data_IF_891215507425
#
_entry.id   IF_891215507425
#
_cell.length_a   1.000
_cell.length_b   1.000
_cell.length_c   1.000
_cell.angle_alpha   90.00
_cell.angle_beta   90.00
_cell.angle_gamma   90.00
#
_symmetry.space_group_name_H-M   'P 1'
#
loop_
_entity.id
_entity.type
_entity.pdbx_description
1 polymer ?
#
# COMPACT_ATOMS: atom_id res chain seq x y z
N UNK A 1 10.62 11.62 -13.17
CA UNK A 1 10.95 11.21 -11.93
C UNK A 1 10.48 10.08 -11.33
N UNK A 2 10.82 9.23 -11.62
CA UNK A 2 9.79 7.99 -10.57
C UNK A 2 10.03 8.55 -8.88
N UNK A 3 8.34 7.83 -8.30
CA UNK A 3 8.57 8.50 -6.98
C UNK A 3 8.06 7.11 -6.19
N UNK A 4 8.47 7.20 -5.13
CA UNK A 4 7.81 5.56 -4.24
C UNK A 4 7.46 6.63 -2.84
N UNK A 5 6.61 5.62 -2.69
CA UNK A 5 5.97 6.12 -1.43
C UNK A 5 6.22 4.62 0.06
N UNK A 6 6.53 5.14 0.94
CA UNK A 6 6.08 3.82 1.64
C UNK A 6 5.46 4.02 3.25
N UNK A 7 4.87 3.39 3.97
CA UNK A 7 3.75 3.67 5.26
C UNK A 7 4.43 2.24 5.99
N UNK A 8 4.14 2.12 7.42
CA UNK A 8 4.51 0.53 8.07
C UNK A 8 3.27 1.10 9.10
N UNK A 9 2.44 0.67 9.86
CA UNK A 9 2.02 0.66 10.75
C UNK A 9 1.62 -0.18 11.71
N UNK A 10 1.71 -0.51 13.23
CA UNK A 10 0.77 -1.38 14.12
C UNK A 10 -0.42 -1.24 14.77
N UNK A 11 -1.12 -1.34 15.32
CA UNK A 11 -1.68 -2.09 16.06
C UNK A 11 -1.58 -2.43 17.42
N UNK A 12 -0.78 -1.51 17.99
CA UNK A 12 0.03 -1.82 19.41
C UNK A 12 1.38 -1.31 19.19
N UNK A 13 2.20 -1.19 19.88
CA UNK A 13 3.53 -0.92 19.78
C UNK A 13 4.49 -1.96 21.11
N UNK A 14 4.79 -3.04 20.68
CA UNK A 14 5.16 -3.88 19.54
C UNK A 14 3.10 -4.36 19.13
N UNK A 15 3.11 -4.65 17.94
CA UNK A 15 1.34 -4.87 17.86
C UNK A 15 1.25 -5.62 16.30
N UNK A 16 0.09 -5.96 16.44
CA UNK A 16 -0.26 -6.73 14.94
C UNK A 16 0.65 -5.38 13.73
N UNK A 17 1.10 -5.41 12.67
CA UNK A 17 1.96 -4.67 11.94
C UNK A 17 1.70 -4.92 10.71
N UNK A 18 1.80 -3.93 9.29
CA UNK A 18 1.32 -4.12 8.20
C UNK A 18 2.55 -3.28 7.42
N UNK A 19 3.04 -3.44 6.32
CA UNK A 19 3.91 -2.46 5.57
C UNK A 19 3.07 -2.09 4.28
N UNK A 20 2.99 -0.93 3.37
CA UNK A 20 2.34 -0.88 2.02
C UNK A 20 3.49 0.23 1.87
N UNK A 21 3.29 0.08 0.71
CA UNK A 21 4.22 0.71 -0.71
C UNK A 21 4.16 1.05 -1.60
N UNK A 22 4.47 1.99 -2.81
CA UNK A 22 3.98 2.08 -4.19
C UNK A 22 5.15 2.47 -5.12
N UNK A 23 4.87 2.75 -5.91
CA UNK A 23 6.01 3.46 -7.03
C UNK A 23 4.94 4.12 -8.27
N UNK A 24 5.21 5.38 -8.28
CA UNK A 24 4.60 5.92 -9.22
C UNK A 24 5.50 6.40 -10.41
N UNK A 25 4.94 6.59 -12.14
CA UNK A 25 5.93 7.39 -12.90
C UNK A 25 5.55 9.04 -12.87
N UNK A 26 6.64 9.16 -13.74
CA UNK A 26 6.93 10.84 -13.57
C UNK A 26 5.41 11.53 -14.01
N UNK A 27 4.34 10.97 -14.53
CA UNK A 27 3.36 11.45 -15.16
C UNK A 27 1.93 11.08 -14.05
N UNK A 28 2.56 10.73 -12.99
CA UNK A 28 1.77 10.34 -11.56
C UNK A 28 0.61 8.65 -12.20
N UNK A 29 1.27 7.97 -12.91
CA UNK A 29 0.89 6.73 -13.72
C UNK A 29 1.40 5.67 -11.99
N UNK A 30 0.53 5.13 -11.49
CA UNK A 30 0.74 3.71 -10.68
C UNK A 30 1.64 2.63 -11.36
N UNK A 31 3.10 2.49 -11.16
CA UNK A 31 3.74 1.65 -11.56
C UNK A 31 3.87 0.65 -10.95
N UNK A 32 3.55 0.46 -9.71
CA UNK A 32 3.39 -0.82 -8.31
C UNK A 32 3.01 -0.49 -7.53
N UNK A 33 2.19 -0.82 -6.57
CA UNK A 33 2.25 -1.25 -5.42
C UNK A 33 1.86 -2.31 -4.45
N UNK A 34 2.10 -2.59 -3.38
CA UNK A 34 2.20 -3.58 -2.58
C UNK A 34 1.91 -3.44 -0.95
N UNK A 35 1.47 -4.39 -0.44
CA UNK A 35 1.54 -4.32 0.92
C UNK A 35 1.49 -5.90 1.52
N UNK A 36 2.54 -5.86 2.51
CA UNK A 36 2.78 -7.10 3.20
C UNK A 36 2.28 -7.03 5.08
N UNK A 37 1.26 -8.30 5.23
CA UNK A 37 1.72 -8.49 7.03
C UNK A 37 2.60 -8.86 7.70
N UNK A 38 3.23 -8.11 8.45
CA UNK A 38 4.46 -8.47 9.28
C UNK A 38 4.17 -8.87 10.62
N UNK A 39 3.13 -9.67 10.93
CA UNK A 39 3.02 -9.95 12.09
C UNK A 39 3.50 -9.05 13.10
N UNK A 40 3.47 -9.41 14.69
CA UNK A 40 4.26 -8.17 15.29
C UNK A 40 5.38 -7.73 15.38
N UNK A 41 5.21 -6.24 15.47
CA UNK A 41 6.46 -5.49 15.06
C UNK A 41 5.96 -4.27 15.60
N UNK A 42 6.98 -3.20 16.62
CA UNK A 42 6.91 -2.16 16.61
C UNK A 42 6.29 -0.91 15.26
N UNK A 43 6.18 0.31 15.44
CA UNK A 43 5.97 0.94 14.68
C UNK A 43 6.61 1.05 13.53
N UNK A 44 8.30 1.31 14.77
CA UNK A 44 9.28 2.05 13.60
C UNK A 44 9.95 0.56 12.81
N UNK A 45 9.79 -0.58 13.20
CA UNK A 45 9.98 -1.58 13.01
C UNK A 45 9.25 -2.11 11.16
N UNK A 46 8.04 -1.84 11.57
CA UNK A 46 7.06 -1.79 10.22
C UNK A 46 7.27 -0.63 9.23
N UNK A 47 7.68 0.41 9.52
CA UNK A 47 8.26 1.68 8.80
C UNK A 47 9.29 1.56 7.81
N UNK A 48 10.26 0.80 8.84
CA UNK A 48 11.49 0.13 8.35
C UNK A 48 11.41 -0.74 7.42
N UNK A 49 10.34 -1.92 7.46
CA UNK A 49 9.97 -2.64 6.96
C UNK A 49 9.32 -2.93 5.65
N UNK A 50 8.52 -1.40 5.42
CA UNK A 50 7.35 -0.92 3.90
C UNK A 50 8.66 -0.34 3.42
N UNK A 51 9.71 0.47 4.10
CA UNK A 51 10.98 0.84 3.19
C UNK A 51 11.31 -0.20 2.49
N UNK A 52 11.94 -1.34 3.24
CA UNK A 52 12.84 -2.04 2.23
C UNK A 52 12.08 -2.71 1.28
N UNK A 53 11.00 -3.07 1.34
CA UNK A 53 9.87 -3.77 -0.04
C UNK A 53 10.09 -2.82 -0.72
N UNK A 54 10.06 -1.46 -0.55
CA UNK A 54 10.37 -0.87 -1.81
C UNK A 54 11.72 -0.57 -2.40
N UNK A 55 12.68 -0.23 -1.69
CA UNK A 55 14.13 -0.35 -1.95
C UNK A 55 14.09 -2.01 -3.38
N UNK A 56 13.62 -3.18 -2.58
CA UNK A 56 14.00 -4.07 -3.11
C UNK A 56 12.64 -4.44 -4.45
N UNK A 57 11.58 -3.77 -4.42
CA UNK A 57 10.85 -3.38 -5.68
C UNK A 57 11.90 -2.20 -6.73
N UNK A 58 12.50 -1.26 -6.38
CA UNK A 58 12.98 -0.28 -6.55
C UNK A 58 14.67 -0.91 -7.72
N UNK A 59 15.10 -1.87 -6.96
CA UNK A 59 16.01 -2.51 -7.84
C UNK A 59 15.87 -3.55 -8.30
N UNK A 60 14.73 -4.57 -8.07
CA UNK A 60 14.05 -5.22 -8.90
C UNK A 60 13.50 -4.65 -10.46
N UNK A 61 12.90 -3.74 -10.44
CA UNK A 61 12.86 -2.87 -11.83
C UNK A 61 13.81 -2.07 -12.47
N UNK A 62 15.10 -2.12 -11.71
CA UNK A 62 16.33 -1.41 -12.20
C UNK A 62 16.42 -0.03 -12.21
N UNK A 63 15.59 0.68 -11.60
CA UNK A 63 15.43 2.12 -11.71
C UNK A 63 16.36 2.29 -11.05
N UNK A 64 16.75 3.68 -11.64
CA UNK A 64 18.52 4.26 -11.62
C UNK A 64 18.76 5.31 -10.65
N UNK A 65 17.02 6.35 -10.17
CA UNK A 65 16.91 7.54 -9.98
C UNK A 65 15.39 7.78 -9.39
N UNK A 66 15.41 7.34 -8.25
CA UNK A 66 13.83 7.69 -7.43
C UNK A 66 14.13 8.26 -6.13
N UNK A 67 12.93 9.32 -6.06
CA UNK A 67 12.57 10.08 -5.00
C UNK A 67 11.38 9.13 -3.80
N UNK A 68 11.82 8.97 -2.63
CA UNK A 68 11.06 7.72 -1.79
C UNK A 68 10.64 8.62 -0.93
N UNK A 69 9.63 8.76 -0.63
CA UNK A 69 8.89 9.73 0.45
C UNK A 69 8.39 9.10 1.45
N UNK A 70 7.99 9.20 2.51
CA UNK A 70 7.48 8.68 3.81
C UNK A 70 7.09 9.81 4.67
N UNK A 71 5.99 9.25 5.70
CA UNK A 71 5.46 10.49 6.76
C UNK A 71 6.16 10.10 8.09
N UNK A 72 7.40 9.03 8.38
CA UNK A 72 8.34 8.80 9.50
C UNK A 72 9.21 9.61 9.42
N UNK A 73 9.36 10.54 10.14
CA UNK A 73 10.39 11.32 10.33
C UNK A 73 11.94 10.88 10.54
N UNK A 74 11.61 9.91 11.55
CA UNK A 74 12.13 9.07 12.30
C UNK A 74 13.50 8.21 11.20
N UNK A 75 12.12 7.35 10.26
CA UNK A 75 13.04 6.50 9.36
C UNK A 75 13.69 7.50 8.06
N UNK A 76 13.43 8.87 7.66
CA UNK A 76 13.68 9.48 6.69
C UNK A 76 15.07 9.93 6.76
N UNK A 77 14.92 10.67 8.59
CA UNK A 77 16.15 11.56 8.71
C UNK A 77 16.97 10.47 8.83
N UNK A 78 17.10 9.30 9.31
CA UNK A 78 18.41 8.24 9.71
C UNK A 78 18.65 7.59 8.38
N UNK A 79 18.03 7.55 7.43
CA UNK A 79 18.04 7.23 5.92
C UNK A 79 19.07 8.26 5.11
N UNK A 80 18.74 8.94 5.58
CA UNK A 80 19.57 10.31 5.21
C UNK A 80 21.01 10.34 5.61
N UNK A 81 21.14 10.16 7.19
CA UNK A 81 22.07 10.18 7.87
C UNK A 81 22.11 11.35 8.92
N UNK A 82 20.77 11.75 8.77
CA UNK A 82 21.08 13.07 9.67
C UNK A 82 20.82 12.23 11.19
N UNK A 83 20.24 11.63 11.36
CA UNK A 83 20.27 11.01 12.68
C UNK A 83 21.22 9.81 12.99
N UNK A 84 21.35 9.55 13.82
CA UNK A 84 22.23 7.54 14.25
C UNK A 84 21.01 6.84 14.92
N UNK A 85 21.24 5.83 14.42
CA UNK A 85 20.34 4.50 14.81
C UNK A 85 20.96 4.16 15.81
N UNK A 86 20.11 4.29 16.89
CA UNK A 86 20.60 3.32 17.78
C UNK A 86 20.33 2.02 18.79
N UNK A 87 18.80 1.69 17.91
CA UNK A 87 18.68 0.44 18.09
C UNK A 87 18.80 -0.59 16.89
N UNK A 88 19.48 -1.43 17.90
CA UNK A 88 20.31 -2.50 16.62
C UNK A 88 19.36 -3.14 15.72
N UNK A 89 18.32 -3.46 15.76
CA UNK A 89 17.16 -3.67 15.00
C UNK A 89 16.51 -3.26 14.06
N UNK A 90 16.68 -2.06 13.88
CA UNK A 90 16.41 -0.86 12.93
C UNK A 90 17.61 -0.60 12.38
N UNK A 91 18.65 -0.18 13.06
CA UNK A 91 20.33 -0.34 12.19
C UNK A 91 20.31 -1.71 11.43
N UNK A 92 19.67 -3.00 11.63
CA UNK A 92 20.14 -4.45 10.72
C UNK A 92 18.79 -3.72 9.53
N UNK A 93 17.95 -3.29 9.58
CA UNK A 93 16.73 -2.87 8.67
C UNK A 93 17.03 -2.00 7.56
N UNK A 94 17.78 -0.72 8.33
CA UNK A 94 18.46 0.22 7.53
C UNK A 94 19.58 -0.19 6.61
N UNK A 95 19.84 -1.22 7.12
CA UNK A 95 21.84 -1.77 6.60
C UNK A 95 20.80 -2.91 5.47
N UNK A 96 19.86 -3.21 5.83
CA UNK A 96 19.40 -4.29 4.75
C UNK A 96 18.54 -3.24 3.48
N UNK A 97 17.96 -2.11 3.95
CA UNK A 97 17.31 -1.54 2.97
C UNK A 97 18.36 -0.44 2.30
N UNK A 98 19.65 -0.31 2.24
CA UNK A 98 20.85 0.37 2.05
C UNK A 98 21.43 -0.62 0.89
N UNK A 99 21.41 -2.18 1.28
CA UNK A 99 21.58 -3.46 0.26
C UNK A 99 20.66 -3.42 -0.52
N UNK A 100 19.39 -3.42 -0.54
CA UNK A 100 18.33 -3.49 -1.25
C UNK A 100 18.58 -2.63 -2.38
N UNK A 101 18.38 -1.28 -2.02
CA UNK A 101 18.88 0.21 -3.19
C UNK A 101 19.99 -0.52 -4.13
N UNK A 102 21.07 -1.33 -3.90
CA UNK A 102 22.29 -1.32 -4.87
C UNK A 102 22.12 -0.18 -5.09
N UNK A 103 22.69 -0.13 -6.61
CA UNK A 103 23.29 0.28 -7.27
C UNK A 103 22.31 1.83 -7.48
N UNK A 104 21.36 1.94 -7.45
CA UNK A 104 20.28 3.47 -7.48
C UNK A 104 20.42 4.42 -6.59
N UNK A 105 20.42 5.57 -7.17
CA UNK A 105 20.33 6.60 -6.36
C UNK A 105 18.94 7.45 -6.03
N UNK A 106 18.70 6.88 -4.37
CA UNK A 106 17.95 7.68 -4.17
C UNK A 106 17.35 8.35 -2.93
N UNK A 107 17.18 9.48 -3.17
CA UNK A 107 16.64 10.82 -2.20
C UNK A 107 15.21 10.46 -1.89
N UNK A 108 15.58 10.97 -0.04
CA UNK A 108 14.59 10.69 0.74
C UNK A 108 13.83 11.76 1.21
N UNK A 109 12.88 11.95 1.11
CA UNK A 109 12.12 13.18 1.62
C UNK A 109 10.86 13.12 2.57
N UNK A 110 10.85 13.16 3.59
CA UNK A 110 9.63 13.54 4.57
C UNK A 110 8.78 14.38 4.23
N UNK A 111 7.27 13.65 4.54
CA UNK A 111 6.21 14.36 3.79
C UNK A 111 5.13 14.25 4.83
N UNK A 112 4.06 15.46 5.48
CA UNK A 112 2.99 15.16 6.06
C UNK A 112 2.42 13.85 5.59
N UNK A 113 1.30 13.36 6.84
CA UNK A 113 1.13 12.15 6.55
C UNK A 113 -0.50 12.12 5.46
N UNK A 114 -1.18 13.52 5.36
CA UNK A 114 -1.91 13.94 4.59
C UNK A 114 -1.44 13.90 2.94
N UNK A 115 -0.22 13.58 2.53
CA UNK A 115 0.34 12.96 1.31
C UNK A 115 0.65 11.65 1.07
N UNK A 116 0.57 11.10 2.44
CA UNK A 116 1.24 10.05 2.04
C UNK A 116 0.10 8.68 2.28
N UNK A 117 -1.26 9.15 2.16
CA UNK A 117 -2.39 8.11 1.96
C UNK A 117 -2.94 7.44 1.79
N UNK A 118 -1.93 6.96 0.62
CA UNK A 118 -2.10 5.98 -0.14
C UNK A 118 -1.50 4.91 -0.16
N UNK A 119 0.06 4.85 0.77
CA UNK A 119 0.71 4.10 1.66
C UNK A 119 0.23 3.97 3.04
N UNK A 120 -0.36 4.51 3.63
CA UNK A 120 -1.24 4.70 4.77
C UNK A 120 -2.10 3.47 4.32
N UNK A 121 -2.98 3.83 3.05
CA UNK A 121 -4.35 2.78 2.74
C UNK A 121 -3.85 1.61 3.07
N UNK A 122 -2.72 1.40 2.19
CA UNK A 122 -1.92 -0.21 2.27
C UNK A 122 -1.17 -0.98 3.11
N UNK A 123 -0.93 -0.14 4.04
CA UNK A 123 -0.09 -1.02 5.39
C UNK A 123 -0.79 -1.23 6.42
N UNK A 124 -2.49 -0.16 6.39
CA UNK A 124 -3.68 -0.83 6.94
C UNK A 124 -4.26 -1.85 6.42
N UNK A 125 -4.23 -2.15 5.04
CA UNK A 125 -5.11 -3.14 4.17
C UNK A 125 -4.02 -4.17 4.63
N UNK A 126 -2.73 -4.37 4.96
CA UNK A 126 -1.70 -5.55 5.22
C UNK A 126 -2.40 -6.40 6.34
N UNK A 127 -2.71 -5.03 7.90
CA UNK A 127 -2.90 -5.69 9.17
C UNK A 127 -4.78 -6.47 9.43
N UNK A 128 -5.57 -6.19 8.21
CA UNK A 128 -6.96 -6.20 8.21
C UNK A 128 -6.84 -7.71 7.49
N UNK A 129 -5.65 -8.63 7.00
CA UNK A 129 -5.67 -9.67 6.60
C UNK A 129 -6.14 -10.02 4.87
N UNK A 130 -6.26 -11.14 4.38
CA UNK A 130 -7.17 -11.36 3.04
C UNK A 130 -8.51 -12.10 3.76
N UNK A 131 -8.87 -11.64 4.33
CA UNK A 131 -10.49 -11.72 4.76
C UNK A 131 -11.03 -10.27 5.69
N UNK A 132 -10.17 -9.51 6.31
CA UNK A 132 -10.62 -8.60 7.21
C UNK A 132 -10.46 -6.95 6.11
N UNK A 133 -12.07 -6.75 5.43
CA UNK A 133 -12.03 -5.56 4.30
C UNK A 133 -12.73 -4.84 5.58
N UNK A 134 -11.95 -3.84 6.15
CA UNK A 134 -12.56 -2.63 6.53
C UNK A 134 -14.16 -2.49 6.85
N UNK A 135 -14.68 -2.61 7.38
CA UNK A 135 -16.18 -2.37 7.96
C UNK A 135 -17.36 -2.17 7.07
N UNK A 136 -16.71 -2.98 5.54
CA UNK A 136 -18.11 -2.84 4.73
C UNK A 136 -18.36 -4.15 4.30
N UNK A 137 -19.40 -4.71 4.82
CA UNK A 137 -20.24 -5.51 4.41
C UNK A 137 -19.66 -6.82 3.67
N UNK A 138 -19.26 -7.44 3.23
CA UNK A 138 -18.76 -8.17 2.03
C UNK A 138 -19.98 -8.18 1.05
N UNK A 139 -20.02 -8.25 0.40
CA UNK A 139 -21.57 -8.30 -0.54
C UNK A 139 -21.45 -9.86 -1.23
N UNK A 140 -22.60 -10.13 -0.88
CA UNK A 140 -23.04 -11.77 -1.39
C UNK A 140 -22.92 -12.52 -2.71
N UNK A 141 -21.99 -13.25 -2.89
CA UNK A 141 -21.50 -13.66 -4.00
C UNK A 141 -23.02 -14.06 -4.68
N UNK A 142 -23.61 -14.64 -4.30
CA UNK A 142 -25.19 -15.06 -4.80
C UNK A 142 -25.93 -14.17 -5.01
N UNK A 143 -25.78 -13.04 -5.15
CA UNK A 143 -26.69 -12.00 -5.45
C UNK A 143 -25.50 -10.90 -6.61
N UNK A 144 -24.49 -11.33 -7.11
CA UNK A 144 -23.93 -11.11 -8.38
C UNK A 144 -24.50 -11.81 -9.27
N UNK A 145 -25.56 -11.36 -10.17
CA UNK A 145 -25.63 -12.32 -11.75
C UNK A 145 -25.01 -11.45 -12.40
N UNK A 146 -24.73 -12.45 -13.43
CA UNK A 146 -23.35 -12.63 -14.44
C UNK A 146 -24.13 -12.05 -15.85
N UNK A 147 -23.71 -11.04 -16.27
CA UNK A 147 -24.48 -11.08 -17.89
C UNK A 147 -23.38 -11.54 -18.47
N UNK A 148 -22.03 -10.92 -18.66
CA UNK A 148 -20.95 -11.47 -19.40
C UNK A 148 -19.86 -11.54 -18.79
N UNK A 149 -18.38 -12.44 -18.89
CA UNK A 149 -17.72 -12.82 -18.60
C UNK A 149 -17.00 -11.50 -17.70
N UNK A 150 -16.84 -9.95 -18.13
CA UNK A 150 -16.91 -8.93 -17.37
C UNK A 150 -17.47 -7.96 -16.97
N UNK A 151 -18.85 -8.20 -17.23
CA UNK A 151 -20.19 -7.28 -17.04
C UNK A 151 -21.24 -8.03 -15.59
N UNK A 152 -21.21 -7.81 -14.59
CA UNK A 152 -22.04 -7.79 -13.43
C UNK A 152 -23.59 -7.04 -13.44
N UNK A 153 -24.43 -7.61 -12.52
CA UNK A 153 -25.76 -6.80 -12.03
C UNK A 153 -25.13 -7.31 -10.39
N UNK A 154 -24.98 -5.92 -9.59
CA UNK A 154 -24.92 -6.41 -8.19
C UNK A 154 -26.67 -6.28 -8.15
N UNK A 155 -27.48 -7.28 -6.84
CA UNK A 155 -28.80 -7.13 -6.83
C UNK A 155 -29.17 -6.67 -5.20
N UNK A 156 -29.03 -5.70 -4.62
CA UNK A 156 -29.49 -4.81 -3.33
C UNK A 156 -30.82 -4.42 -3.48
N UNK A 157 -30.79 -3.56 -2.26
CA UNK A 157 -31.63 -2.58 -2.34
C UNK A 157 -32.02 -2.07 -3.78
N UNK A 158 -31.02 -1.24 -4.67
CA UNK A 158 -31.19 -1.08 -5.32
C UNK A 158 -30.17 -2.11 -6.25
N UNK A 159 -30.25 -2.46 -7.51
CA UNK A 159 -29.16 -2.74 -8.48
C UNK A 159 -28.31 -2.10 -9.35
N UNK A 160 -27.34 -2.48 -9.27
CA UNK A 160 -25.96 -1.62 -9.50
C UNK A 160 -25.14 -2.54 -10.98
N UNK A 161 -24.87 -1.87 -11.92
CA UNK A 161 -24.20 -2.53 -12.56
C UNK A 161 -22.48 -2.66 -12.41
N UNK A 162 -21.91 -3.40 -12.38
CA UNK A 162 -20.00 -3.16 -12.23
C UNK A 162 -19.84 -4.29 -13.62
N UNK A 163 -18.47 -3.42 -13.79
CA UNK A 163 -17.60 -3.47 -15.27
C UNK A 163 -16.51 -3.93 -14.98
N UNK A 164 -15.69 -4.65 -14.59
CA UNK A 164 -14.60 -5.72 -14.21
C UNK A 164 -13.45 -5.48 -15.33
N UNK A 165 -13.36 -4.96 -16.88
CA UNK A 165 -12.98 -4.12 -18.09
C UNK A 165 -12.33 -3.10 -17.73
N UNK A 166 -13.66 -2.03 -16.89
CA UNK A 166 -13.03 -1.05 -16.73
C UNK A 166 -12.59 -0.73 -15.46
N UNK A 167 -13.14 -1.63 -14.94
CA UNK A 167 -12.79 -1.36 -13.37
C UNK A 167 -13.68 -0.63 -12.41
N UNK A 168 -14.67 -0.23 -13.08
CA UNK A 168 -16.04 0.33 -12.17
C UNK A 168 -17.12 -0.13 -12.04
N UNK A 169 -17.84 0.56 -10.67
CA UNK A 169 -19.45 0.15 -10.30
C UNK A 169 -19.92 1.03 -10.59
N UNK A 170 -21.37 1.23 -10.79
CA UNK A 170 -22.60 2.52 -10.54
C UNK A 170 -23.14 2.78 -9.40
N UNK A 171 -22.88 2.06 -8.23
CA UNK A 171 -22.91 2.28 -6.77
C UNK A 171 -22.69 3.62 -6.29
N UNK A 172 -23.04 4.03 -5.70
CA UNK A 172 -22.97 5.70 -4.42
C UNK A 172 -21.59 5.90 -4.14
N UNK A 173 -21.11 3.96 -3.53
CA UNK A 173 -19.97 3.91 -2.37
C UNK A 173 -18.82 3.99 -3.77
N UNK A 174 -18.52 3.55 -5.37
CA UNK A 174 -17.56 3.68 -6.07
C UNK A 174 -18.01 5.14 -6.54
N UNK A 175 -18.88 5.66 -6.61
CA UNK A 175 -18.53 7.14 -7.04
C UNK A 175 -18.19 8.32 -6.09
N UNK A 176 -18.09 8.05 -5.03
CA UNK A 176 -17.79 8.70 -3.92
C UNK A 176 -15.63 8.53 -3.61
N UNK A 177 -15.55 6.92 -3.84
CA UNK A 177 -14.42 6.66 -3.45
C UNK A 177 -13.74 5.62 -3.89
N UNK A 178 -14.09 5.56 -5.55
CA UNK A 178 -12.97 4.88 -6.51
C UNK A 178 -13.30 3.32 -6.04
N UNK A 179 -14.05 2.77 -5.00
CA UNK A 179 -14.32 1.85 -4.53
C UNK A 179 -15.43 1.21 -3.68
N UNK A 180 -15.55 -0.23 -4.08
CA UNK A 180 -17.00 -0.55 -3.30
C UNK A 180 -17.06 -2.04 -3.59
N UNK A 181 -17.82 -2.85 -2.40
CA UNK A 181 -18.53 -3.91 -2.19
C UNK A 181 -18.43 -5.04 -3.45
N UNK A 182 -19.06 -4.09 -4.42
CA UNK A 182 -19.74 -4.77 -5.04
C UNK A 182 -18.48 -5.36 -6.46
N UNK A 183 -17.69 -4.41 -6.72
CA UNK A 183 -16.43 -4.56 -7.42
C UNK A 183 -15.61 -5.53 -6.98
N UNK A 184 -15.63 -5.22 -5.54
CA UNK A 184 -14.49 -6.40 -5.01
C UNK A 184 -15.19 -7.72 -4.80
N UNK A 185 -16.34 -7.93 -4.93
CA UNK A 185 -16.65 -9.17 -5.06
C UNK A 185 -16.90 -9.98 -6.46
N UNK A 186 -16.84 -8.89 -7.26
CA UNK A 186 -17.40 -9.56 -8.79
C UNK A 186 -15.88 -9.83 -9.14
N UNK A 187 -14.81 -9.16 -8.52
CA UNK A 187 -13.38 -10.08 -9.32
C UNK A 187 -12.94 -10.92 -8.54
N UNK A 188 -13.97 -11.81 -7.31
CA UNK A 188 -13.84 -12.82 -6.77
C UNK A 188 -13.91 -14.08 -7.40
N UNK A 189 -15.08 -13.84 -8.52
CA UNK A 189 -15.46 -15.03 -9.35
C UNK A 189 -14.94 -15.41 -10.46
#
# INVERSE_FOLDING_TARGET
MVTGYFDGASRGNPGEAGAGALLLGDDGSLLWEDCRALGTKTNNEAEYEALVMLLEKISAMGLKRVEVRGDSRLVVSQMKGEWKIKEPRLAELASRGQRAAGAAHISYVWVPREKNTHADRLSNKAMDGPGKSTGAASFPEEKLERITDKIYIAHGTEDYAVDLLHGVCTCPAFRRKGACKHLDAARRL
#
